data_IF_271849801009
#
_entry.id   IF_271849801009
#
_cell.length_a   1.000
_cell.length_b   1.000
_cell.length_c   1.000
_cell.angle_alpha   90.00
_cell.angle_beta   90.00
_cell.angle_gamma   90.00
#
_symmetry.space_group_name_H-M   'P 1'
#
loop_
_entity.id
_entity.type
_entity.pdbx_description
1 polymer ?
#
# COMPACT_ATOMS: atom_id res chain seq x y z
N UNK A 1 34.49 -6.82 7.11
CA UNK A 1 34.34 -7.41 5.97
C UNK A 1 32.75 -8.15 6.10
N UNK A 2 31.79 -7.40 5.70
CA UNK A 2 30.41 -7.58 6.03
C UNK A 2 29.37 -7.73 4.13
N UNK A 3 29.15 -9.15 4.78
CA UNK A 3 28.69 -10.05 3.63
C UNK A 3 27.03 -9.48 3.54
N UNK A 4 26.55 -8.39 2.94
CA UNK A 4 25.46 -7.83 2.96
C UNK A 4 24.45 -9.07 2.46
N UNK A 5 23.75 -9.60 2.84
CA UNK A 5 22.84 -9.94 2.53
C UNK A 5 22.09 -9.36 1.09
N UNK A 6 22.42 -10.40 0.23
CA UNK A 6 22.06 -9.92 -1.25
C UNK A 6 20.44 -9.22 -1.26
N UNK A 7 20.18 -8.48 -1.48
CA UNK A 7 18.90 -7.81 -1.61
C UNK A 7 18.74 -7.10 -3.36
N UNK A 8 18.02 -8.07 -3.91
CA UNK A 8 18.05 -8.16 -5.29
C UNK A 8 16.51 -8.50 -5.59
N UNK A 9 15.68 -7.61 -6.33
CA UNK A 9 14.53 -9.09 -7.05
C UNK A 9 15.53 -9.91 -8.16
N UNK A 10 15.20 -11.01 -7.37
CA UNK A 10 15.62 -12.47 -7.92
C UNK A 10 15.07 -12.67 -9.28
N UNK A 11 13.51 -11.97 -8.95
CA UNK A 11 12.47 -12.36 -10.18
C UNK A 11 12.95 -11.94 -11.82
N UNK A 12 13.48 -11.22 -11.97
CA UNK A 12 14.35 -10.14 -13.08
C UNK A 12 15.04 -11.15 -13.72
N UNK A 13 15.70 -12.34 -13.14
CA UNK A 13 16.18 -13.54 -13.69
C UNK A 13 15.29 -14.50 -13.79
N UNK A 14 14.84 -14.78 -13.36
CA UNK A 14 13.91 -15.82 -12.94
C UNK A 14 12.91 -16.17 -14.76
N UNK A 15 12.63 -15.04 -15.55
CA UNK A 15 11.77 -15.20 -16.55
C UNK A 15 12.17 -15.16 -17.71
N UNK A 16 13.60 -15.26 -17.42
CA UNK A 16 13.92 -15.09 -19.15
C UNK A 16 13.65 -16.77 -19.63
N UNK A 17 13.44 -18.35 -18.88
CA UNK A 17 13.35 -19.27 -19.63
C UNK A 17 11.76 -19.90 -19.36
N UNK A 18 10.80 -19.70 -20.27
CA UNK A 18 9.84 -20.27 -20.33
C UNK A 18 8.88 -18.82 -21.11
N UNK A 19 8.70 -19.73 -22.45
CA UNK A 19 7.73 -19.13 -23.53
C UNK A 19 7.45 -20.09 -24.92
N UNK A 20 6.67 -20.65 -24.58
CA UNK A 20 5.77 -21.61 -25.59
C UNK A 20 4.00 -21.05 -25.59
N UNK A 21 3.92 -21.06 -26.88
CA UNK A 21 2.33 -20.68 -27.40
C UNK A 21 1.14 -21.58 -26.93
N UNK A 22 0.16 -21.42 -26.78
CA UNK A 22 -0.85 -22.33 -27.27
C UNK A 22 -2.19 -21.44 -27.97
N UNK A 23 -2.76 -21.72 -28.78
CA UNK A 23 -3.71 -20.64 -29.21
C UNK A 23 -5.32 -21.16 -29.42
N UNK A 24 -6.31 -20.34 -29.68
CA UNK A 24 -7.91 -20.66 -29.83
C UNK A 24 -8.65 -21.78 -30.05
N UNK A 25 -9.95 -22.05 -29.39
CA UNK A 25 -11.29 -22.51 -29.89
C UNK A 25 -12.15 -22.38 -28.89
N UNK A 26 -12.99 -21.62 -28.50
CA UNK A 26 -14.12 -21.60 -29.04
C UNK A 26 -15.33 -21.77 -28.28
N UNK A 27 -15.74 -21.37 -27.12
CA UNK A 27 -17.32 -20.96 -27.10
C UNK A 27 -18.60 -21.87 -27.35
N UNK A 28 -18.60 -22.47 -27.50
CA UNK A 28 -19.92 -23.80 -27.46
C UNK A 28 -20.21 -24.21 -25.91
N UNK A 29 -19.05 -24.76 -25.37
CA UNK A 29 -18.88 -25.80 -24.15
C UNK A 29 -19.59 -25.31 -23.07
N UNK A 30 -19.73 -23.90 -22.36
CA UNK A 30 -19.55 -23.58 -21.61
C UNK A 30 -20.99 -23.28 -20.72
N UNK A 31 -22.10 -23.70 -21.60
CA UNK A 31 -23.51 -23.86 -20.67
C UNK A 31 -24.33 -24.93 -20.19
N UNK A 32 -23.43 -26.24 -20.46
CA UNK A 32 -23.85 -27.23 -20.20
C UNK A 32 -23.19 -27.92 -19.12
N UNK A 33 -22.03 -27.44 -18.98
CA UNK A 33 -21.00 -27.48 -17.59
C UNK A 33 -21.41 -26.72 -16.49
N UNK A 34 -22.24 -26.09 -16.28
CA UNK A 34 -22.61 -25.33 -15.13
C UNK A 34 -23.67 -26.08 -14.35
N UNK A 35 -24.64 -26.55 -14.93
CA UNK A 35 -25.42 -27.93 -14.36
C UNK A 35 -25.19 -28.73 -13.65
N UNK A 36 -23.73 -29.08 -14.17
CA UNK A 36 -22.99 -30.26 -13.12
C UNK A 36 -21.85 -29.86 -12.18
N UNK A 37 -21.82 -28.43 -12.14
CA UNK A 37 -20.41 -27.58 -11.41
C UNK A 37 -20.66 -28.11 -9.93
N UNK A 38 -19.56 -29.15 -9.34
CA UNK A 38 -19.78 -29.41 -7.72
C UNK A 38 -20.34 -28.52 -7.39
N UNK A 39 -21.14 -28.40 -6.61
CA UNK A 39 -21.76 -27.12 -5.30
C UNK A 39 -20.45 -27.18 -4.43
N UNK A 40 -19.86 -26.22 -3.98
CA UNK A 40 -18.72 -26.11 -3.08
C UNK A 40 -19.21 -25.78 -2.23
N UNK A 41 -19.29 -27.03 -1.47
CA UNK A 41 -20.19 -26.59 0.23
C UNK A 41 -18.76 -25.92 1.30
N UNK A 42 -19.02 -25.06 1.41
CA UNK A 42 -18.33 -23.67 2.03
C UNK A 42 -17.39 -23.08 1.52
N UNK A 43 -16.69 -22.10 1.75
CA UNK A 43 -15.60 -21.90 1.09
C UNK A 43 -14.26 -22.23 2.20
N UNK A 44 -13.35 -23.08 1.43
CA UNK A 44 -12.46 -23.96 1.97
C UNK A 44 -11.66 -22.49 2.68
N UNK A 45 -11.62 -22.58 4.33
CA UNK A 45 -10.83 -21.68 4.67
C UNK A 45 -8.78 -21.50 4.10
N UNK A 46 -9.02 -20.68 3.81
CA UNK A 46 -7.25 -19.32 3.10
C UNK A 46 -6.54 -19.97 3.81
N UNK A 47 -5.45 -21.12 3.52
CA UNK A 47 -4.70 -21.91 4.22
C UNK A 47 -3.58 -20.55 3.74
N UNK A 48 -2.60 -20.17 4.89
CA UNK A 48 -1.92 -19.18 5.16
C UNK A 48 -0.29 -19.77 5.14
N UNK A 49 0.71 -18.96 4.43
CA UNK A 49 2.01 -19.16 5.01
C UNK A 49 2.34 -18.90 6.55
N UNK A 50 3.38 -20.08 7.48
CA UNK A 50 3.79 -19.86 8.43
C UNK A 50 4.25 -17.91 9.11
N UNK A 51 3.77 -18.19 10.01
CA UNK A 51 4.33 -16.40 9.97
C UNK A 51 5.48 -16.61 11.01
N UNK A 52 6.90 -15.98 10.57
CA UNK A 52 8.25 -16.33 11.06
C UNK A 52 8.57 -15.16 11.64
N UNK A 53 10.07 -14.93 12.04
CA UNK A 53 10.32 -13.80 12.90
C UNK A 53 11.75 -14.06 12.42
N UNK A 54 12.91 -13.18 12.35
CA UNK A 54 14.23 -12.77 12.34
C UNK A 54 14.43 -11.75 13.22
N UNK A 55 15.65 -11.42 13.86
CA UNK A 55 16.69 -10.37 14.95
C UNK A 55 17.86 -10.23 14.03
N UNK A 56 18.21 -9.03 13.69
CA UNK A 56 19.46 -8.78 13.49
C UNK A 56 19.63 -7.31 13.32
N UNK A 57 20.63 -6.55 14.33
CA UNK A 57 20.98 -5.18 14.22
C UNK A 57 20.17 -4.77 15.34
N UNK A 58 19.50 -5.22 16.62
CA UNK A 58 18.40 -4.79 17.03
C UNK A 58 17.52 -4.27 16.00
N UNK A 59 16.67 -5.06 15.14
CA UNK A 59 15.59 -5.11 14.34
C UNK A 59 14.96 -6.69 14.23
N UNK A 60 13.62 -6.78 14.47
CA UNK A 60 12.91 -7.61 14.16
C UNK A 60 12.75 -7.85 13.04
N UNK A 61 12.37 -8.89 12.20
CA UNK A 61 11.68 -8.93 11.39
C UNK A 61 10.68 -9.35 10.75
N UNK A 62 9.32 -9.57 10.10
CA UNK A 62 8.55 -10.73 10.06
C UNK A 62 8.85 -10.97 8.56
N UNK A 63 8.31 -12.53 8.31
CA UNK A 63 8.53 -13.11 7.34
C UNK A 63 6.71 -14.19 7.45
N UNK A 64 6.96 -14.69 5.94
CA UNK A 64 5.55 -15.32 5.61
C UNK A 64 5.94 -16.53 5.09
N UNK A 65 7.19 -17.60 5.55
CA UNK A 65 7.70 -18.58 5.14
C UNK A 65 8.68 -18.74 4.36
N UNK A 66 8.71 -17.80 3.83
CA UNK A 66 10.11 -16.98 3.32
C UNK A 66 11.41 -16.15 3.69
N UNK A 67 12.25 -16.14 3.13
CA UNK A 67 13.64 -15.36 3.49
C UNK A 67 13.02 -13.57 3.16
N UNK A 68 11.71 -13.45 2.65
CA UNK A 68 10.99 -12.03 2.21
C UNK A 68 10.91 -11.49 3.65
N UNK A 69 11.67 -9.94 3.23
CA UNK A 69 10.63 -9.32 5.04
C UNK A 69 9.27 -8.81 4.55
N UNK A 70 8.25 -8.69 5.40
CA UNK A 70 7.19 -8.49 5.14
C UNK A 70 6.83 -7.47 6.02
N UNK A 71 7.76 -6.97 6.47
CA UNK A 71 7.84 -5.75 7.68
C UNK A 71 8.86 -6.00 8.44
N UNK A 72 8.66 -4.70 9.63
CA UNK A 72 9.94 -4.62 10.24
C UNK A 72 10.01 -3.84 11.68
N UNK A 73 10.45 -3.73 12.90
CA UNK A 73 10.31 -2.95 13.72
C UNK A 73 11.82 -3.21 14.64
N UNK A 74 12.12 -1.70 14.40
CA UNK A 74 13.42 -1.50 15.57
C UNK A 74 13.04 -1.96 17.19
N UNK A 75 13.74 -2.81 18.12
CA UNK A 75 13.29 -2.82 19.29
C UNK A 75 13.58 -1.69 20.06
N UNK A 76 14.54 -0.66 19.99
CA UNK A 76 14.74 0.42 20.80
C UNK A 76 13.87 1.55 20.45
N UNK A 77 12.52 1.32 19.17
CA UNK A 77 12.31 2.48 18.46
C UNK A 77 11.14 1.61 17.74
N UNK A 78 9.83 1.17 18.80
CA UNK A 78 8.96 0.55 18.16
C UNK A 78 7.69 1.33 17.74
N UNK A 79 7.72 2.62 17.86
CA UNK A 79 7.03 3.07 17.07
C UNK A 79 7.75 3.87 16.15
N UNK A 80 8.38 4.17 15.50
CA UNK A 80 9.69 4.65 14.10
C UNK A 80 9.09 3.50 13.39
N UNK A 81 8.62 3.66 11.82
CA UNK A 81 8.82 3.11 10.80
C UNK A 81 10.25 2.72 10.66
N UNK A 82 10.37 1.55 10.66
CA UNK A 82 11.85 1.32 9.78
C UNK A 82 12.13 1.10 8.50
N UNK A 83 11.10 0.57 7.58
CA UNK A 83 11.05 0.49 6.11
C UNK A 83 10.78 1.47 5.48
N UNK A 84 11.73 1.81 4.50
CA UNK A 84 11.49 3.25 3.60
C UNK A 84 10.03 3.18 2.79
N UNK A 85 9.70 2.05 2.20
CA UNK A 85 8.63 1.94 1.57
C UNK A 85 7.32 2.64 2.39
N UNK A 86 7.38 1.90 3.72
CA UNK A 86 6.26 2.24 5.18
C UNK A 86 6.84 3.84 4.99
N UNK A 87 7.65 3.99 5.32
CA UNK A 87 7.61 5.68 5.63
C UNK A 87 7.22 6.41 4.04
N UNK A 88 7.69 6.08 2.78
CA UNK A 88 6.65 6.39 2.07
C UNK A 88 5.44 6.42 2.21
N UNK A 89 4.74 5.35 2.16
CA UNK A 89 3.26 5.17 2.47
C UNK A 89 2.80 5.96 3.09
N UNK A 90 3.31 6.90 4.34
CA UNK A 90 3.20 8.26 5.42
C UNK A 90 3.10 9.45 4.14
N UNK A 91 3.42 9.60 3.28
CA UNK A 91 3.64 11.07 1.80
C UNK A 91 2.21 11.37 1.69
N UNK A 92 1.15 10.87 1.70
CA UNK A 92 -0.45 11.69 2.07
C UNK A 92 -0.46 12.84 2.88
N UNK A 93 0.45 12.53 3.96
CA UNK A 93 0.29 13.60 4.82
C UNK A 93 1.02 15.34 4.18
N UNK A 94 1.63 14.96 3.65
CA UNK A 94 1.80 16.31 2.50
C UNK A 94 0.75 17.32 2.13
N UNK A 95 -0.75 16.42 1.71
CA UNK A 95 -1.64 17.17 1.16
C UNK A 95 -2.75 17.38 2.02
N UNK A 96 -3.34 16.02 3.27
CA UNK A 96 -4.12 16.28 4.27
C UNK A 96 -3.59 16.52 5.58
N UNK A 97 -4.20 17.28 6.18
CA UNK A 97 -4.52 17.22 7.21
C UNK A 97 -4.91 15.99 8.07
N UNK A 98 -4.71 15.77 9.72
CA UNK A 98 -5.43 14.62 9.95
C UNK A 98 -6.42 13.75 10.14
N UNK A 99 -6.51 13.05 9.27
CA UNK A 99 -8.24 13.30 9.03
C UNK A 99 -9.00 12.87 9.89
N UNK A 100 -10.29 12.35 10.50
CA UNK A 100 -11.32 11.87 11.31
C UNK A 100 -10.84 10.11 11.37
N UNK A 101 -10.82 9.37 9.83
CA UNK A 101 -10.75 8.02 10.02
C UNK A 101 -9.05 7.94 9.11
N UNK A 102 -8.62 6.76 9.51
CA UNK A 102 -7.81 6.36 8.92
C UNK A 102 -7.52 4.93 9.05
N UNK A 103 -7.41 4.43 7.48
CA UNK A 103 -7.55 2.50 7.19
C UNK A 103 -6.49 2.09 6.42
N UNK A 104 -5.81 0.76 7.34
CA UNK A 104 -5.12 0.40 6.64
C UNK A 104 -5.54 -1.07 6.02
N UNK A 105 -5.63 -1.28 4.62
CA UNK A 105 -5.73 -3.07 4.24
C UNK A 105 -4.63 -3.66 4.53
N UNK A 106 -4.33 -4.60 5.07
CA UNK A 106 -2.99 -5.19 5.32
C UNK A 106 -2.55 -4.94 6.78
N UNK A 107 -1.88 -5.81 7.60
CA UNK A 107 -1.50 -5.16 8.85
C UNK A 107 0.31 -5.14 8.86
N UNK A 108 0.46 -6.22 8.47
CA UNK A 108 2.35 -6.78 8.29
C UNK A 108 2.58 -6.47 9.67
N UNK A 109 3.86 -6.08 9.76
CA UNK A 109 3.98 -5.68 11.31
C UNK A 109 3.18 -4.53 11.87
N UNK A 110 2.33 -3.84 11.55
CA UNK A 110 1.49 -3.07 12.17
C UNK A 110 2.36 -1.69 12.16
N UNK A 111 3.19 -1.33 11.39
CA UNK A 111 4.24 -0.03 11.72
C UNK A 111 3.41 1.26 11.12
N UNK A 112 2.41 0.69 9.48
CA UNK A 112 1.27 2.46 9.94
C UNK A 112 0.66 2.10 11.07
N UNK A 113 -0.08 1.23 11.28
CA UNK A 113 -0.66 1.29 12.10
C UNK A 113 -0.71 1.46 13.30
N UNK A 114 0.27 1.23 14.19
CA UNK A 114 0.59 1.94 15.64
C UNK A 114 1.10 3.31 15.35
N UNK A 115 2.06 3.60 14.13
CA UNK A 115 2.50 4.99 14.07
C UNK A 115 1.34 5.90 13.93
N UNK A 116 0.30 5.56 13.02
CA UNK A 116 -0.89 6.49 13.37
C UNK A 116 -1.73 6.68 14.21
N UNK A 117 -1.73 5.53 15.38
CA UNK A 117 -2.58 5.29 16.39
C UNK A 117 -1.76 5.78 17.48
N UNK A 118 -0.49 6.20 17.23
CA UNK A 118 0.28 6.56 18.49
C UNK A 118 0.34 8.20 17.89
N UNK A 119 0.43 9.03 16.88
CA UNK A 119 0.98 10.26 16.34
C UNK A 119 0.10 11.17 15.72
N UNK A 120 -1.08 10.36 15.02
CA UNK A 120 -1.99 11.28 13.99
C UNK A 120 -3.29 11.59 15.38
N UNK A 121 -3.61 11.62 16.23
CA UNK A 121 -4.55 12.14 16.66
C UNK A 121 -5.28 13.68 16.78
N UNK A 122 -6.51 13.54 16.78
CA UNK A 122 -7.78 12.55 16.94
C UNK A 122 -8.04 11.41 16.55
N UNK A 123 -7.73 10.94 14.87
CA UNK A 123 -7.81 9.87 14.31
C UNK A 123 -8.06 8.57 14.69
N UNK A 124 -9.46 7.76 14.36
CA UNK A 124 -9.57 6.58 14.26
C UNK A 124 -8.63 6.11 13.76
N UNK A 125 -7.87 4.55 13.95
CA UNK A 125 -7.37 4.38 13.44
C UNK A 125 -7.87 2.56 13.17
N UNK A 126 -7.77 2.48 11.68
CA UNK A 126 -8.45 0.59 11.40
C UNK A 126 -7.74 -0.01 10.74
N UNK A 127 -6.97 -0.95 11.06
CA UNK A 127 -6.13 -2.37 9.82
C UNK A 127 -7.46 -3.48 9.55
N UNK A 128 -7.72 -3.46 8.38
CA UNK A 128 -8.11 -4.98 8.33
C UNK A 128 -6.91 -5.94 7.87
N UNK A 129 -7.17 -7.37 8.52
CA UNK A 129 -5.91 -8.27 7.92
C UNK A 129 -6.64 -9.86 7.84
N UNK A 130 -6.56 -10.39 6.97
CA UNK A 130 -6.79 -11.58 6.70
C UNK A 130 -6.36 -12.80 7.32
N UNK A 131 -4.98 -12.70 7.46
CA UNK A 131 -4.37 -13.68 8.12
C UNK A 131 -4.62 -13.43 9.96
N UNK A 132 -5.02 -14.65 10.90
CA UNK A 132 -5.36 -14.19 12.12
C UNK A 132 -4.10 -13.93 12.96
N UNK A 133 -3.03 -14.89 12.14
CA UNK A 133 -1.67 -15.42 12.56
C UNK A 133 -0.69 -13.98 12.82
N UNK A 134 -0.88 -13.04 11.44
CA UNK A 134 -0.73 -11.98 11.77
C UNK A 134 -0.82 -11.04 12.81
N UNK A 135 -2.32 -10.97 12.78
CA UNK A 135 -2.68 -10.01 14.15
C UNK A 135 -2.44 -10.39 15.36
N UNK A 136 -1.82 -11.47 15.40
CA UNK A 136 -1.36 -12.44 17.23
C UNK A 136 0.19 -12.03 16.80
N UNK A 137 0.77 -11.70 15.73
CA UNK A 137 1.70 -11.79 15.45
C UNK A 137 2.18 -10.13 15.92
N UNK A 138 1.48 -9.36 15.11
CA UNK A 138 1.72 -7.76 15.25
C UNK A 138 1.37 -7.27 17.02
N UNK A 139 0.67 -8.13 17.96
CA UNK A 139 0.50 -7.62 19.36
C UNK A 139 1.70 -8.28 19.93
N UNK A 140 1.53 -9.41 19.64
CA UNK A 140 2.54 -10.12 20.76
C UNK A 140 3.91 -10.01 20.14
N UNK A 141 4.43 -9.67 18.99
CA UNK A 141 6.10 -9.80 18.26
C UNK A 141 6.38 -7.95 17.87
N UNK A 142 5.19 -7.50 17.63
CA UNK A 142 5.84 -6.10 16.80
C UNK A 142 4.76 -5.27 17.90
N UNK A 143 4.82 -5.29 19.09
CA UNK A 143 4.14 -4.01 19.97
C UNK A 143 2.80 -3.13 19.42
N UNK A 144 1.90 -3.64 18.44
CA UNK A 144 0.50 -3.05 18.49
C UNK A 144 -0.07 -3.47 19.43
N UNK A 145 -0.41 -1.44 20.38
CA UNK A 145 -1.45 -2.13 21.43
C UNK A 145 -2.59 -2.74 21.82
N UNK A 146 -3.36 -3.00 22.65
CA UNK A 146 -4.58 -3.49 22.16
C UNK A 146 -5.75 -3.01 21.40
N UNK A 147 -7.16 -2.91 21.22
CA UNK A 147 -7.36 -1.44 20.60
C UNK A 147 -7.86 -1.14 21.88
N UNK A 148 -8.68 -0.04 21.27
CA UNK A 148 -9.55 1.21 21.93
C UNK A 148 -10.35 2.19 21.18
N UNK A 149 -10.65 3.25 21.83
CA UNK A 149 -11.95 4.00 21.21
C UNK A 149 -11.40 4.49 19.84
N UNK A 150 -9.87 4.81 19.94
CA UNK A 150 -9.00 5.02 18.34
C UNK A 150 -8.82 3.98 17.53
N UNK A 151 -8.12 2.76 17.86
CA UNK A 151 -7.81 1.65 17.43
C UNK A 151 -8.37 0.36 17.26
N UNK A 152 -8.63 -0.12 16.58
CA UNK A 152 -9.31 -1.40 15.98
C UNK A 152 -8.72 -2.15 14.68
N UNK A 153 -8.72 -3.11 15.02
CA UNK A 153 -8.28 -4.62 14.20
C UNK A 153 -9.12 -5.19 13.99
N UNK A 154 -9.24 -5.60 12.59
CA UNK A 154 -10.23 -6.49 12.23
C UNK A 154 -9.82 -7.86 11.16
N UNK A 155 -10.51 -8.99 11.41
CA UNK A 155 -9.84 -10.30 10.71
C UNK A 155 -11.10 -10.12 9.55
N UNK A 156 -10.63 -9.50 8.73
CA UNK A 156 -11.49 -9.38 7.66
C UNK A 156 -10.96 -9.32 6.02
N UNK A 157 -11.34 -9.96 5.15
CA UNK A 157 -10.64 -9.72 3.52
C UNK A 157 -11.24 -8.24 3.11
N UNK A 158 -10.17 -7.68 2.56
CA UNK A 158 -9.84 -6.15 2.47
C UNK A 158 -10.63 -6.62 1.23
N UNK A 159 -11.22 -7.11 0.38
CA UNK A 159 -12.03 -7.02 -0.68
C UNK A 159 -13.54 -6.59 -0.03
N UNK A 160 -14.08 -7.31 0.92
CA UNK A 160 -15.23 -7.08 1.41
C UNK A 160 -15.43 -5.89 2.19
N UNK A 161 -14.39 -5.77 2.66
CA UNK A 161 -14.54 -4.09 3.61
C UNK A 161 -14.69 -3.48 2.72
N UNK A 162 -14.23 -3.09 1.77
CA UNK A 162 -14.35 -1.99 0.10
C UNK A 162 -15.68 -1.89 -0.57
N UNK A 163 -16.37 -3.25 -0.57
CA UNK A 163 -17.42 -3.49 -0.83
C UNK A 163 -18.56 -2.96 0.11
N UNK A 164 -18.55 -2.82 1.78
CA UNK A 164 -19.32 -2.84 2.48
C UNK A 164 -19.71 -1.22 2.43
N UNK A 165 -21.14 -0.79 2.42
CA UNK A 165 -21.41 0.25 2.31
C UNK A 165 -21.10 1.21 3.44
N UNK A 166 -21.22 0.56 4.41
CA UNK A 166 -20.84 1.38 5.63
C UNK A 166 -19.45 2.07 5.61
N UNK A 167 -18.71 1.84 4.68
CA UNK A 167 -17.65 2.51 4.72
C UNK A 167 -17.21 3.62 4.03
N UNK A 168 -18.47 3.74 2.89
CA UNK A 168 -18.67 4.62 1.58
C UNK A 168 -18.30 5.94 1.87
N UNK A 169 -17.31 7.12 1.76
CA UNK A 169 -17.41 8.11 1.65
C UNK A 169 -16.74 8.37 3.33
N UNK A 170 -15.89 7.76 4.31
CA UNK A 170 -15.76 7.88 5.36
C UNK A 170 -14.59 7.86 5.79
N UNK A 171 -13.68 7.52 4.83
CA UNK A 171 -12.02 7.24 4.99
C UNK A 171 -11.46 8.50 4.66
N UNK A 172 -10.57 9.06 5.23
CA UNK A 172 -9.98 10.13 4.63
C UNK A 172 -8.58 9.84 4.19
N UNK A 173 -7.79 8.77 5.05
CA UNK A 173 -6.75 8.02 4.27
C UNK A 173 -7.00 6.75 4.18
N UNK A 174 -6.26 6.18 3.20
CA UNK A 174 -6.78 4.76 3.05
C UNK A 174 -5.35 4.03 2.43
N UNK A 175 -4.60 3.23 3.26
CA UNK A 175 -3.51 2.53 3.11
C UNK A 175 -3.46 1.06 2.42
N UNK A 176 -3.03 0.64 1.48
CA UNK A 176 -3.22 -0.55 0.66
C UNK A 176 -2.27 -1.02 0.52
N UNK A 177 -1.92 -2.33 1.18
CA UNK A 177 -0.47 -2.90 1.99
C UNK A 177 -0.88 -4.37 2.03
N UNK A 178 -1.38 -4.56 1.08
CA UNK A 178 -1.98 -6.24 0.74
C UNK A 178 -0.84 -6.95 -0.28
N UNK A 179 -0.21 -7.92 0.06
CA UNK A 179 0.11 -9.11 -0.41
C UNK A 179 0.47 -10.51 -0.01
N UNK A 180 0.25 -11.88 -1.15
CA UNK A 180 0.33 -12.78 -0.94
C UNK A 180 1.42 -13.22 0.03
N UNK A 181 1.66 -14.61 0.21
CA UNK A 181 2.98 -14.50 0.98
C UNK A 181 4.18 -15.36 0.10
N UNK A 182 3.92 -15.23 -1.27
CA UNK A 182 5.13 -15.23 -2.32
C UNK A 182 5.44 -13.45 -2.71
N UNK A 183 4.55 -12.97 -2.20
CA UNK A 183 4.71 -11.13 -2.92
C UNK A 183 4.88 -10.98 -4.40
N UNK A 184 4.10 -11.79 -4.70
CA UNK A 184 3.88 -11.42 -5.85
C UNK A 184 2.80 -10.37 -6.26
N UNK A 185 2.65 -9.54 -6.38
CA UNK A 185 2.45 -8.51 -6.61
C UNK A 185 0.81 -8.03 -5.78
N UNK A 186 0.16 -7.14 -5.99
CA UNK A 186 -0.31 -6.76 -5.20
C UNK A 186 -2.04 -7.91 -5.42
N UNK A 187 -2.48 -8.38 -4.83
CA UNK A 187 -3.75 -9.65 -4.71
C UNK A 187 -4.66 -9.23 -5.52
N UNK A 188 -4.85 -7.59 -5.00
CA UNK A 188 -6.23 -7.06 -5.29
C UNK A 188 -6.00 -6.19 -5.98
N UNK A 189 -5.63 -5.89 -7.42
CA UNK A 189 -5.27 -4.96 -8.52
C UNK A 189 -5.97 -4.93 -9.76
N UNK A 190 -7.27 -4.77 -9.36
CA UNK A 190 -8.61 -4.51 -10.75
C UNK A 190 -8.83 -3.29 -10.34
N UNK A 191 -9.33 -3.05 -11.25
CA UNK A 191 -9.79 -1.58 -11.69
C UNK A 191 -11.09 -1.40 -10.68
N UNK A 192 -12.04 -2.68 -10.48
CA UNK A 192 -13.30 -2.97 -9.61
C UNK A 192 -13.13 -2.77 -8.74
N UNK A 193 -11.35 -3.39 -7.89
CA UNK A 193 -11.38 -2.93 -6.68
C UNK A 193 -10.56 -1.75 -6.36
N UNK A 194 -10.07 -1.23 -7.07
CA UNK A 194 -9.47 0.36 -7.35
C UNK A 194 -10.81 1.91 -6.96
N UNK A 195 -11.72 1.09 -7.64
CA UNK A 195 -13.31 2.18 -7.78
C UNK A 195 -13.92 1.90 -6.46
N UNK A 196 -13.76 0.81 -5.93
CA UNK A 196 -14.11 -0.11 -4.72
C UNK A 196 -13.78 1.08 -3.63
N UNK A 197 -12.45 0.79 -3.51
CA UNK A 197 -11.69 1.53 -2.34
C UNK A 197 -11.87 3.10 -2.65
N UNK A 198 -11.61 3.58 -3.39
CA UNK A 198 -12.02 4.91 -4.26
C UNK A 198 -13.54 5.29 -3.46
N UNK A 199 -14.28 4.82 -3.56
CA UNK A 199 -15.64 5.05 -2.77
C UNK A 199 -15.90 4.94 -1.31
N UNK A 200 -14.54 4.35 -0.77
CA UNK A 200 -14.69 4.32 0.57
C UNK A 200 -14.13 5.79 0.91
N UNK A 201 -13.49 6.62 0.07
CA UNK A 201 -12.55 7.70 0.94
C UNK A 201 -13.70 8.61 0.94
N UNK A 202 -13.30 9.48 1.58
CA UNK A 202 -14.38 11.68 1.49
C UNK A 202 -13.82 11.75 0.45
N UNK A 203 -14.76 13.03 0.05
CA UNK A 203 -14.73 13.99 -0.41
C UNK A 203 -13.51 14.67 -1.00
N UNK A 204 -12.55 14.16 0.00
CA UNK A 204 -11.11 14.84 -0.35
C UNK A 204 -10.02 13.80 0.53
N UNK A 205 -10.28 12.90 0.28
CA UNK A 205 -9.56 11.56 0.80
C UNK A 205 -8.50 11.28 -0.12
N UNK A 206 -7.31 10.57 0.37
CA UNK A 206 -5.69 9.80 -0.33
C UNK A 206 -6.00 8.61 0.18
N UNK A 207 -5.55 7.95 -1.02
CA UNK A 207 -5.19 6.42 -1.02
C UNK A 207 -3.52 6.02 -1.35
N UNK A 208 -2.75 5.24 -0.77
CA UNK A 208 -1.48 4.94 -0.40
C UNK A 208 -1.35 3.56 -1.12
N UNK A 209 -0.36 3.65 -2.02
CA UNK A 209 -0.53 1.97 -2.62
C UNK A 209 0.98 1.77 -2.78
N UNK A 210 1.28 0.28 -2.20
CA UNK A 210 2.65 -0.27 -2.16
C UNK A 210 2.15 -1.33 -3.55
N UNK A 211 3.37 -0.92 -4.35
CA UNK A 211 4.06 -1.44 -6.06
C UNK A 211 5.15 -1.92 -6.05
N UNK A 212 5.13 -2.81 -6.71
CA UNK A 212 6.51 -3.56 -7.32
C UNK A 212 7.08 -2.65 -8.02
N UNK A 213 8.00 -2.07 -8.18
CA UNK A 213 8.50 -1.11 -9.29
C UNK A 213 9.26 -1.58 -10.14
N UNK A 214 10.13 -2.72 -10.54
CA UNK A 214 10.58 -3.93 -11.41
C UNK A 214 10.02 -4.83 -11.87
N UNK A 215 8.47 -4.68 -11.69
CA UNK A 215 7.68 -5.89 -11.98
C UNK A 215 6.60 -5.53 -13.18
N UNK A 216 6.68 -6.46 -14.03
CA UNK A 216 5.69 -6.03 -15.10
C UNK A 216 4.61 -5.70 -15.09
N UNK A 217 3.89 -5.94 -13.48
CA UNK A 217 2.58 -5.43 -13.03
C UNK A 217 2.36 -4.43 -12.45
N UNK A 218 3.54 -3.14 -12.39
CA UNK A 218 3.79 -1.61 -12.06
C UNK A 218 2.82 -1.04 -13.20
N UNK A 219 3.61 -1.32 -14.30
CA UNK A 219 2.52 -0.07 -15.72
C UNK A 219 1.08 -0.71 -15.84
N UNK A 220 0.68 -1.95 -15.28
CA UNK A 220 -0.52 -2.51 -15.69
C UNK A 220 -1.34 -2.21 -14.29
N UNK A 221 -1.10 -1.62 -12.86
CA UNK A 221 -1.54 -1.02 -11.95
C UNK A 221 -1.24 -0.28 -11.86
N UNK A 222 -0.62 1.02 -12.59
CA UNK A 222 -0.65 2.73 -12.76
C UNK A 222 -2.58 2.28 -13.97
N UNK A 223 -1.86 1.79 -14.69
CA UNK A 223 -3.17 2.21 -15.37
C UNK A 223 -4.47 1.61 -15.18
N UNK A 224 -4.63 0.66 -14.32
CA UNK A 224 -5.92 0.15 -12.94
C UNK A 224 -5.98 1.97 -12.02
N UNK A 225 -5.47 1.80 -11.53
CA UNK A 225 -5.20 3.07 -10.63
C UNK A 225 -5.75 4.36 -11.29
N UNK A 226 -5.35 4.70 -12.41
CA UNK A 226 -5.55 5.74 -12.91
C UNK A 226 -6.83 5.63 -13.63
N UNK A 227 -6.98 4.87 -14.23
CA UNK A 227 -8.56 4.53 -14.63
C UNK A 227 -9.83 5.06 -13.25
N UNK A 228 -9.60 4.30 -12.10
CA UNK A 228 -10.21 4.02 -10.91
C UNK A 228 -10.31 5.51 -10.61
N UNK A 229 -8.95 6.71 -10.45
CA UNK A 229 -9.21 7.68 -9.69
C UNK A 229 -9.21 8.76 -10.18
N UNK A 230 -9.79 9.16 -11.82
CA UNK A 230 -10.01 10.01 -12.95
C UNK A 230 -8.37 10.49 -13.75
N UNK A 231 -7.19 9.83 -13.46
CA UNK A 231 -6.18 10.19 -13.42
C UNK A 231 -5.10 10.89 -12.70
N UNK A 232 -6.14 11.04 -11.39
CA UNK A 232 -5.04 11.84 -10.36
C UNK A 232 -4.56 10.28 -9.39
N UNK A 233 -3.63 10.32 -9.67
CA UNK A 233 -2.60 9.01 -9.51
C UNK A 233 -1.20 9.32 -9.63
N UNK A 234 -0.39 9.80 -8.92
CA UNK A 234 1.52 9.62 -9.22
C UNK A 234 2.13 8.66 -8.11
N UNK A 235 3.25 8.38 -8.49
CA UNK A 235 3.92 7.14 -8.04
C UNK A 235 5.47 7.79 -7.76
N UNK A 236 5.69 7.74 -6.35
CA UNK A 236 6.73 7.99 -6.03
C UNK A 236 8.30 7.78 -6.58
N UNK A 237 9.34 7.64 -7.00
CA UNK A 237 10.77 6.68 -7.41
C UNK A 237 10.48 5.71 -6.90
N UNK A 238 11.43 4.72 -6.88
CA UNK A 238 11.74 3.62 -6.89
C UNK A 238 12.60 3.75 -5.90
N UNK A 239 12.27 2.90 -4.45
CA UNK A 239 13.45 2.72 -3.11
C UNK A 239 14.26 1.42 -3.63
N UNK A 240 15.21 1.98 -2.67
CA UNK A 240 16.48 0.40 -3.19
C UNK A 240 15.83 -1.18 -2.69
N UNK A 241 14.25 -1.18 -2.29
CA UNK A 241 14.03 -2.57 -1.83
C UNK A 241 12.97 -2.95 -3.12
N UNK A 242 13.00 -2.01 -4.10
CA UNK A 242 12.55 -2.05 -5.53
C UNK A 242 11.18 -2.21 -5.37
N UNK A 243 9.95 -1.15 -4.04
CA UNK A 243 8.90 -0.66 -3.77
C UNK A 243 8.67 0.77 -4.55
N UNK A 244 7.37 1.01 -5.33
CA UNK A 244 7.20 2.35 -6.05
C UNK A 244 5.84 2.82 -4.74
N UNK A 245 5.70 3.53 -4.13
CA UNK A 245 4.31 4.37 -3.50
C UNK A 245 3.48 4.77 -4.16
N UNK A 246 2.55 4.71 -4.73
CA UNK A 246 1.76 5.38 -5.84
C UNK A 246 0.74 6.18 -4.65
N UNK A 247 0.11 7.30 -4.94
CA UNK A 247 -0.42 8.00 -4.31
C UNK A 247 -1.80 8.38 -5.45
N UNK A 248 -2.75 8.22 -5.28
CA UNK A 248 -4.13 8.05 -5.96
C UNK A 248 -5.20 9.04 -4.71
N UNK A 249 -5.50 10.30 -5.47
CA UNK A 249 -6.53 11.30 -4.87
C UNK A 249 -8.17 11.48 -5.24
N UNK A 250 -9.07 11.16 -4.62
CA UNK A 250 -10.25 11.08 -4.60
C UNK A 250 -11.03 12.73 -4.82
N UNK A 251 -10.75 13.25 -4.60
CA UNK A 251 -11.10 14.50 -4.45
C UNK A 251 -10.47 15.35 -5.30
N UNK A 252 -11.44 16.72 -5.51
CA UNK A 252 -11.02 17.72 -7.27
C UNK A 252 -9.76 17.87 -7.16
N UNK A 253 -9.60 18.20 -8.73
CA UNK A 253 -7.85 18.34 -9.22
C UNK A 253 -7.28 19.67 -8.27
N UNK A 254 -6.04 19.02 -7.88
CA UNK A 254 -5.30 19.63 -6.68
C UNK A 254 -3.79 20.45 -7.38
N UNK A 255 -4.22 21.42 -6.86
CA UNK A 255 -3.07 22.57 -7.20
C UNK A 255 -2.61 23.21 -5.90
N UNK A 256 -0.58 23.24 -5.78
CA UNK A 256 -0.23 23.25 -4.28
C UNK A 256 0.80 23.68 -5.16
N UNK A 257 1.17 25.31 -4.10
CA UNK A 257 2.37 25.51 -4.47
C UNK A 257 3.63 24.47 -3.54
N UNK A 258 5.24 24.18 -4.28
CA UNK A 258 5.98 23.72 -3.79
C UNK A 258 6.69 24.18 -2.52
N UNK A 259 6.14 25.26 -2.45
CA UNK A 259 6.80 26.42 -1.46
C UNK A 259 5.91 25.69 -0.08
N UNK A 260 4.44 25.20 -0.41
CA UNK A 260 3.91 25.07 1.09
C UNK A 260 3.69 23.56 1.03
N UNK A 261 4.84 22.73 0.19
CA UNK A 261 4.54 21.11 0.59
C UNK A 261 6.04 20.96 1.34
N UNK A 262 6.62 22.05 0.94
CA UNK A 262 8.16 22.20 1.27
C UNK A 262 8.35 22.25 2.78
N UNK A 263 7.22 23.71 3.09
CA UNK A 263 6.77 24.34 4.38
C UNK A 263 6.18 23.26 5.45
N UNK A 264 5.14 22.12 4.63
CA UNK A 264 4.97 21.16 5.05
C UNK A 264 5.67 19.93 5.33
N UNK A 265 6.56 19.61 4.32
CA UNK A 265 7.67 18.74 5.22
C UNK A 265 7.80 19.23 6.31
N UNK A 266 8.86 20.19 6.33
CA UNK A 266 9.37 20.54 7.62
C UNK A 266 9.24 20.36 8.82
N UNK A 267 7.64 20.69 8.89
CA UNK A 267 6.64 20.23 9.87
C UNK A 267 6.39 18.83 9.97
N UNK A 268 6.63 17.99 9.54
CA UNK A 268 6.39 16.79 9.62
C UNK A 268 7.64 15.80 10.16
N UNK A 269 8.71 16.43 9.59
CA UNK A 269 9.97 15.81 10.16
C UNK A 269 10.17 16.43 11.29
N UNK A 270 9.89 17.69 11.52
CA UNK A 270 10.24 18.15 13.25
C UNK A 270 9.20 17.36 13.74
N UNK A 271 7.90 17.17 13.76
CA UNK A 271 6.91 16.66 14.44
C UNK A 271 6.90 15.25 14.67
N UNK A 272 7.15 14.71 13.48
CA UNK A 272 6.80 12.99 13.18
C UNK A 272 8.13 12.12 12.73
N UNK A 273 9.58 12.86 12.74
CA UNK A 273 10.73 12.26 12.21
C UNK A 273 10.50 11.51 11.19
N UNK A 274 9.89 11.32 10.17
CA UNK A 274 9.52 11.10 8.53
C UNK A 274 10.13 11.74 7.60
N UNK A 275 10.89 11.49 6.76
CA UNK A 275 11.70 11.98 5.81
C UNK A 275 11.34 12.73 4.42
N UNK A 276 10.01 13.26 5.07
CA UNK A 276 8.93 13.91 4.35
C UNK A 276 9.88 15.43 3.36
N UNK A 277 10.99 16.30 3.29
CA UNK A 277 11.39 16.40 2.35
C UNK A 277 11.81 15.79 1.28
N UNK A 278 12.96 14.60 1.27
CA UNK A 278 12.87 13.53 0.13
C UNK A 278 11.16 12.67 -0.42
N UNK A 279 10.17 13.19 0.00
CA UNK A 279 8.78 13.12 -0.65
C UNK A 279 8.99 14.21 -1.69
N UNK A 280 8.75 15.49 -1.14
CA UNK A 280 8.79 16.63 -1.60
C UNK A 280 9.47 16.75 -3.13
N UNK A 281 11.07 16.46 -2.74
CA UNK A 281 12.07 16.36 -3.74
C UNK A 281 11.65 14.77 -5.17
N UNK A 282 11.09 13.74 -4.64
CA UNK A 282 10.31 12.72 -5.34
C UNK A 282 9.39 13.14 -6.06
N UNK A 283 8.39 14.05 -5.61
CA UNK A 283 7.26 14.39 -5.97
C UNK A 283 7.78 15.45 -7.15
N UNK A 284 8.57 16.52 -7.21
CA UNK A 284 9.10 17.20 -7.89
C UNK A 284 9.68 16.47 -9.72
N UNK A 285 10.38 15.51 -9.44
CA UNK A 285 11.17 14.48 -10.36
C UNK A 285 9.36 13.99 -10.76
N UNK A 286 8.80 13.20 -10.44
CA UNK A 286 8.02 12.45 -10.67
C UNK A 286 6.74 13.36 -11.79
N UNK A 287 6.79 14.92 -11.12
CA UNK A 287 5.14 15.59 -11.62
C UNK A 287 6.11 16.06 -12.79
N UNK A 288 7.54 16.44 -13.09
CA UNK A 288 7.99 16.48 -14.38
C UNK A 288 8.10 15.90 -15.07
N UNK A 289 8.34 14.25 -15.06
CA UNK A 289 8.19 13.28 -16.13
C UNK A 289 6.79 13.49 -16.48
N UNK A 290 5.70 13.38 -15.50
CA UNK A 290 4.64 13.70 -16.70
C UNK A 290 4.18 14.65 -16.93
N UNK A 291 4.65 15.42 -16.55
CA UNK A 291 4.35 17.22 -17.37
C UNK A 291 4.99 17.04 -18.96
N UNK A 292 6.27 15.98 -18.92
CA UNK A 292 6.58 16.19 -20.73
C UNK A 292 5.80 15.67 -21.71
N UNK A 293 4.47 14.98 -21.23
CA UNK A 293 4.12 14.49 -22.12
C UNK A 293 2.52 15.71 -22.55
N UNK A 294 2.36 16.67 -21.72
CA UNK A 294 1.52 17.57 -21.85
C UNK A 294 1.97 18.98 -21.44
N UNK A 295 2.06 19.81 -22.85
CA UNK A 295 2.83 21.40 -22.61
C UNK A 295 1.44 21.78 -22.69
N UNK A 296 0.71 21.80 -21.38
CA UNK A 296 -0.08 23.15 -21.31
C UNK A 296 0.29 24.05 -20.05
N UNK A 297 0.90 25.33 -20.31
CA UNK A 297 0.98 26.37 -19.65
C UNK A 297 0.89 26.02 -17.48
N UNK A 298 1.36 25.07 -16.99
CA UNK A 298 1.14 24.97 -15.43
C UNK A 298 2.80 25.72 -14.93
N UNK A 299 2.71 26.53 -13.92
CA UNK A 299 3.97 27.43 -14.04
C UNK A 299 4.82 26.33 -13.31
N UNK A 300 5.94 26.36 -13.34
CA UNK A 300 6.98 25.47 -12.53
C UNK A 300 7.13 25.71 -10.99
N UNK A 301 6.04 26.62 -10.40
CA UNK A 301 6.13 26.79 -8.92
C UNK A 301 4.69 25.55 -8.56
N UNK A 302 4.51 25.18 -9.27
CA UNK A 302 3.22 23.94 -8.71
C UNK A 302 3.08 22.66 -9.27
N UNK A 303 2.42 22.08 -7.93
CA UNK A 303 2.07 20.56 -7.81
C UNK A 303 0.83 20.63 -8.08
N UNK A 304 0.64 20.07 -9.48
CA UNK A 304 -0.78 20.06 -10.24
C UNK A 304 -1.22 18.14 -10.21
N UNK A 305 -2.24 18.01 -10.13
CA UNK A 305 -2.85 16.51 -10.08
C UNK A 305 -4.49 16.74 -10.44
#
# INVERSE_FOLDING_TARGET
>A
MTNLIKRASAEARAFSKTRKTRGNTASKQVDADLDNAPVIEAPRKPRFAPVTFSEEGGVRYLHFGTEWVQGAMRLSKPQHIELEYAQQMMSWLLFLATPARIVQLGLGSASLTKFAHRYLRPAKVEAIELNPAVVVAARTMFELPHDDARLAVRELDAWDFVHDRANHGTIGALQIDVYDATARGPVLDSVAFYRAARACLTDAGIATINLFGDHPSYVRNMKRLKEAFDGRVIALPEVHEGNRIALAFSGPALEVSWAALEKRARLLESKLGLPAHQWVKSLREANAENGKGNKSDKSDDTFAI
#
